data_IF_812947978040
#
_entry.id   IF_812947978040
#
_cell.length_a   1.000
_cell.length_b   1.000
_cell.length_c   1.000
_cell.angle_alpha   90.00
_cell.angle_beta   90.00
_cell.angle_gamma   90.00
#
_symmetry.space_group_name_H-M   'P 1'
#
loop_
_entity.id
_entity.type
_entity.pdbx_description
1 polymer ?
#
# COMPACT_ATOMS: atom_id res chain seq x y z
N UNK A 1 -14.86 -65.22 1.13
CA UNK A 1 -15.11 -65.17 2.43
C UNK A 1 -14.89 -63.65 3.05
N UNK A 2 -15.79 -63.30 3.53
CA UNK A 2 -15.16 -62.21 4.13
C UNK A 2 -14.82 -62.44 5.50
N UNK A 3 -13.55 -62.22 5.83
CA UNK A 3 -13.24 -62.20 7.01
C UNK A 3 -13.53 -60.94 7.76
N UNK A 4 -14.71 -61.07 8.66
CA UNK A 4 -15.27 -60.21 10.09
C UNK A 4 -13.94 -60.14 11.10
N UNK A 5 -13.17 -59.19 11.33
CA UNK A 5 -12.30 -59.17 12.31
C UNK A 5 -13.22 -58.73 13.42
N UNK A 6 -13.54 -59.61 14.50
CA UNK A 6 -14.23 -59.57 15.58
C UNK A 6 -13.74 -58.04 16.56
N UNK A 7 -14.98 -57.74 17.02
CA UNK A 7 -14.53 -56.41 17.71
C UNK A 7 -13.60 -56.66 19.16
N UNK A 8 -12.52 -56.45 18.95
CA UNK A 8 -11.55 -56.68 20.47
C UNK A 8 -12.58 -55.99 21.65
N UNK A 9 -12.80 -56.61 22.40
CA UNK A 9 -13.60 -56.53 23.71
C UNK A 9 -12.60 -55.81 24.55
N UNK A 10 -12.53 -54.72 24.20
CA UNK A 10 -11.71 -53.59 24.97
C UNK A 10 -12.52 -53.68 26.75
N UNK A 11 -11.98 -53.52 27.68
CA UNK A 11 -12.47 -53.80 28.56
C UNK A 11 -13.20 -52.60 28.70
N UNK A 12 -14.34 -52.46 29.43
CA UNK A 12 -14.88 -50.98 29.94
C UNK A 12 -13.71 -50.15 30.38
N UNK A 13 -13.31 -50.25 30.59
CA UNK A 13 -12.34 -49.53 31.69
C UNK A 13 -11.03 -48.80 31.12
N UNK A 14 -10.76 -49.66 29.88
CA UNK A 14 -9.16 -50.21 29.46
C UNK A 14 -10.62 -48.51 28.41
N UNK A 15 -11.49 -48.75 27.89
CA UNK A 15 -12.75 -47.44 27.15
C UNK A 15 -12.63 -46.30 27.66
N UNK A 16 -13.10 -46.34 28.82
CA UNK A 16 -12.99 -45.22 29.76
C UNK A 16 -11.73 -44.43 30.06
N UNK A 17 -10.59 -44.96 30.01
CA UNK A 17 -8.93 -44.51 30.02
C UNK A 17 -8.87 -44.24 28.70
N UNK A 18 -9.18 -44.39 27.70
CA UNK A 18 -8.49 -43.69 26.19
C UNK A 18 -9.48 -42.53 25.69
N UNK A 19 -10.75 -43.03 26.57
CA UNK A 19 -11.95 -41.29 26.46
C UNK A 19 -11.42 -40.41 27.36
N UNK A 20 -10.86 -40.60 28.32
CA UNK A 20 -10.11 -39.43 29.03
C UNK A 20 -8.82 -39.04 28.31
N UNK A 21 -7.89 -39.79 28.07
CA UNK A 21 -6.86 -39.61 27.36
C UNK A 21 -7.40 -38.46 25.87
N UNK A 22 -7.82 -38.81 24.99
CA UNK A 22 -8.49 -38.29 24.14
C UNK A 22 -8.72 -37.22 24.49
N UNK A 23 -9.98 -37.23 25.20
CA UNK A 23 -9.74 -35.66 25.58
C UNK A 23 -9.38 -35.06 26.10
N UNK A 24 -8.25 -35.42 26.89
CA UNK A 24 -6.80 -34.33 27.32
C UNK A 24 -6.66 -33.70 26.06
N UNK A 25 -6.00 -34.74 25.16
CA UNK A 25 -5.44 -34.20 23.39
C UNK A 25 -6.11 -33.64 22.69
N UNK A 26 -7.69 -33.89 23.25
CA UNK A 26 -8.74 -32.89 22.25
C UNK A 26 -8.43 -31.36 22.95
N UNK A 27 -8.43 -31.26 23.88
CA UNK A 27 -8.22 -30.30 24.58
C UNK A 27 -6.80 -29.12 24.50
N UNK A 28 -5.67 -29.77 24.55
CA UNK A 28 -4.51 -29.54 23.70
C UNK A 28 -4.38 -28.94 22.72
N UNK A 29 -5.17 -29.52 21.57
CA UNK A 29 -5.33 -29.33 20.20
C UNK A 29 -6.41 -28.32 20.24
N UNK A 30 -7.10 -27.78 20.70
CA UNK A 30 -8.28 -26.79 20.70
C UNK A 30 -7.25 -25.49 21.13
N UNK A 31 -6.82 -25.87 22.26
CA UNK A 31 -6.00 -24.80 22.97
C UNK A 31 -5.05 -24.25 21.59
N UNK A 32 -4.46 -25.27 21.00
CA UNK A 32 -3.12 -24.88 20.02
C UNK A 32 -4.08 -24.40 18.53
N UNK A 33 -4.95 -24.82 18.41
CA UNK A 33 -5.61 -23.90 17.25
C UNK A 33 -6.07 -22.82 18.03
N UNK A 34 -6.79 -22.50 18.51
CA UNK A 34 -7.39 -20.89 18.77
C UNK A 34 -5.89 -19.93 19.15
N UNK A 35 -4.93 -20.17 19.30
CA UNK A 35 -3.53 -19.79 19.31
C UNK A 35 -3.46 -19.68 17.91
N UNK A 36 -3.13 -20.62 17.17
CA UNK A 36 -2.90 -20.00 15.77
C UNK A 36 -3.45 -19.81 14.81
N UNK A 37 -5.07 -19.46 14.94
CA UNK A 37 -6.02 -18.93 14.65
C UNK A 37 -5.53 -17.09 15.07
N UNK A 38 -5.37 -16.70 16.29
CA UNK A 38 -4.88 -15.69 16.57
C UNK A 38 -4.07 -15.14 16.21
N UNK A 39 -3.04 -15.44 15.89
CA UNK A 39 -1.66 -15.27 15.31
C UNK A 39 -1.75 -15.39 13.29
N UNK A 40 -3.46 -16.20 12.89
CA UNK A 40 -3.31 -15.79 11.39
C UNK A 40 -3.74 -14.55 10.91
N UNK A 41 -4.94 -14.44 12.36
CA UNK A 41 -5.99 -13.57 12.33
C UNK A 41 -5.29 -11.97 12.32
N UNK A 42 -4.04 -12.05 12.91
CA UNK A 42 -3.22 -10.90 13.32
C UNK A 42 -2.28 -10.68 12.19
N UNK A 43 -1.61 -12.04 11.47
CA UNK A 43 -0.77 -11.51 10.27
C UNK A 43 -1.54 -11.28 9.06
N UNK A 44 -2.68 -11.61 9.09
CA UNK A 44 -4.10 -11.71 7.69
C UNK A 44 -3.97 -9.33 8.09
N UNK A 45 -4.54 -9.54 9.23
CA UNK A 45 -4.78 -8.12 9.77
C UNK A 45 -3.61 -7.05 9.59
N UNK A 46 -2.43 -7.74 9.39
CA UNK A 46 -0.76 -6.43 9.66
C UNK A 46 -1.29 -7.16 7.85
N UNK A 47 -1.08 -8.13 7.25
CA UNK A 47 -0.85 -7.81 5.52
C UNK A 47 -1.95 -7.07 4.78
N UNK A 48 -3.10 -6.79 5.17
CA UNK A 48 -4.18 -6.41 4.94
C UNK A 48 -3.56 -4.72 4.91
N UNK A 49 -3.24 -4.27 6.18
CA UNK A 49 -2.78 -2.98 6.52
C UNK A 49 -1.85 -2.50 5.33
N UNK A 50 -0.57 -3.57 5.65
CA UNK A 50 0.42 -3.15 4.47
C UNK A 50 -0.18 -3.22 2.90
N UNK A 51 -1.10 -3.73 2.60
CA UNK A 51 -1.53 -4.05 1.54
C UNK A 51 -2.27 -2.81 0.60
N UNK A 52 -2.86 -1.53 2.13
CA UNK A 52 -3.77 -0.71 2.44
C UNK A 52 -2.94 0.56 1.74
N UNK A 53 -1.34 0.04 1.92
CA UNK A 53 -0.40 1.61 2.32
C UNK A 53 0.44 1.32 1.29
N UNK A 54 0.90 0.39 0.50
CA UNK A 54 1.99 0.43 -0.59
C UNK A 54 1.65 0.65 -1.73
N UNK A 55 0.47 1.16 -2.01
CA UNK A 55 -0.25 1.36 -3.29
C UNK A 55 -1.03 2.17 -3.14
N UNK A 56 -1.26 3.21 -2.63
CA UNK A 56 -1.97 4.64 -1.82
C UNK A 56 -0.62 5.36 -1.90
N UNK A 57 -1.15 6.27 -3.67
CA UNK A 57 -0.42 8.05 -3.54
C UNK A 57 -0.64 8.82 -2.51
N UNK A 58 -1.94 8.66 -2.26
CA UNK A 58 -2.45 9.85 -1.46
C UNK A 58 -4.09 9.12 -0.32
N UNK A 59 -3.79 9.33 0.91
CA UNK A 59 -5.37 8.93 1.33
C UNK A 59 -5.50 10.06 2.46
N UNK A 60 -6.90 10.07 2.87
CA UNK A 60 -7.24 11.38 4.26
C UNK A 60 -6.99 10.15 5.23
N UNK A 61 -6.41 10.81 6.28
CA UNK A 61 -5.87 9.86 7.52
C UNK A 61 -6.81 10.39 8.16
N UNK A 62 -7.60 11.57 8.55
CA UNK A 62 -8.37 12.03 9.51
C UNK A 62 -7.86 13.26 9.87
N UNK A 63 -8.90 13.62 11.00
CA UNK A 63 -8.57 15.22 11.15
C UNK A 63 -7.81 14.80 12.55
N UNK A 64 -6.38 15.94 12.59
CA UNK A 64 -5.36 16.54 13.88
C UNK A 64 -5.87 16.62 14.65
N UNK A 65 -5.36 16.21 16.17
CA UNK A 65 -6.25 16.72 17.58
C UNK A 65 -6.50 17.72 17.91
N UNK A 66 -6.46 18.90 16.94
CA UNK A 66 -7.20 20.34 17.02
C UNK A 66 -8.54 19.95 16.29
N UNK A 67 -9.04 19.28 16.12
CA UNK A 67 -10.03 18.59 15.06
C UNK A 67 -10.58 19.88 13.92
N UNK A 68 -9.52 20.65 13.33
CA UNK A 68 -9.53 21.42 12.20
C UNK A 68 -9.07 21.13 11.24
N UNK A 69 -7.57 20.61 11.42
CA UNK A 69 -6.97 20.38 10.56
C UNK A 69 -6.87 18.83 9.81
N UNK A 70 -6.43 19.02 8.68
CA UNK A 70 -7.00 17.71 7.85
C UNK A 70 -5.94 17.33 7.75
N UNK A 71 -5.88 15.57 8.08
CA UNK A 71 -4.17 15.01 7.97
C UNK A 71 -4.33 14.20 6.39
N UNK A 72 -3.77 13.76 5.80
CA UNK A 72 -2.81 13.46 4.68
C UNK A 72 -1.90 11.88 4.64
N UNK A 73 -2.28 10.99 4.38
CA UNK A 73 -1.22 10.14 3.91
C UNK A 73 -0.27 10.21 2.60
N UNK A 74 0.44 10.63 2.14
CA UNK A 74 1.08 10.82 1.26
C UNK A 74 2.38 10.26 0.88
N UNK A 75 2.58 8.49 -0.34
CA UNK A 75 3.39 8.40 -0.79
C UNK A 75 4.64 9.17 -1.25
N UNK A 76 5.66 9.55 -0.68
CA UNK A 76 6.49 10.80 -1.34
C UNK A 76 7.48 9.82 -2.60
N UNK A 77 7.59 10.05 -3.85
CA UNK A 77 7.62 9.55 -5.14
C UNK A 77 8.41 10.26 -6.10
N UNK A 78 9.76 9.82 -5.87
CA UNK A 78 10.74 10.96 -6.60
C UNK A 78 11.06 10.57 -8.05
N UNK A 79 11.15 11.21 -9.24
CA UNK A 79 11.54 10.53 -10.22
C UNK A 79 13.07 10.42 -10.12
N UNK A 80 13.73 9.76 -10.40
CA UNK A 80 15.11 9.35 -10.82
C UNK A 80 16.20 11.17 -10.41
N UNK A 81 15.93 11.36 -11.15
CA UNK A 81 17.17 13.10 -11.18
C UNK A 81 16.46 13.71 -9.53
N UNK A 82 15.39 13.54 -9.08
CA UNK A 82 14.58 14.03 -7.56
C UNK A 82 15.38 13.81 -6.85
N UNK A 83 16.49 12.54 -6.84
CA UNK A 83 17.81 12.64 -5.63
C UNK A 83 16.90 11.28 -4.81
N UNK A 84 17.47 11.14 -3.42
CA UNK A 84 16.99 10.29 -2.45
C UNK A 84 16.11 10.95 -1.73
N UNK A 85 16.11 12.15 -1.67
CA UNK A 85 15.07 12.96 -0.34
C UNK A 85 14.87 14.04 -0.99
N UNK A 86 13.79 14.82 -0.06
CA UNK A 86 13.14 16.07 -0.44
C UNK A 86 13.36 16.64 1.06
N UNK A 87 13.20 17.84 1.36
CA UNK A 87 13.72 18.61 2.65
C UNK A 87 12.69 19.83 2.53
N UNK A 88 11.83 20.21 3.26
CA UNK A 88 10.85 20.68 3.71
C UNK A 88 11.55 21.67 5.25
N UNK A 89 11.58 22.79 5.82
CA UNK A 89 11.72 23.22 6.63
C UNK A 89 13.08 22.79 7.19
N UNK A 90 14.29 22.35 6.80
CA UNK A 90 14.95 21.20 7.44
C UNK A 90 14.87 19.78 7.60
N UNK A 91 13.62 19.63 7.94
CA UNK A 91 12.86 17.73 8.13
C UNK A 91 12.97 17.09 7.10
N UNK A 92 14.45 16.03 6.31
CA UNK A 92 14.30 15.28 5.52
C UNK A 92 13.39 14.33 5.38
N UNK A 93 12.82 14.40 4.42
CA UNK A 93 11.76 12.81 3.87
C UNK A 93 12.02 12.87 2.47
N UNK A 94 12.19 11.08 3.00
CA UNK A 94 12.80 10.10 2.30
C UNK A 94 12.14 9.54 0.91
N UNK A 95 12.55 9.13 -0.62
CA UNK A 95 12.04 8.26 -1.16
C UNK A 95 11.14 7.19 -0.68
N UNK A 96 10.03 7.11 -1.34
CA UNK A 96 9.54 5.43 -1.22
C UNK A 96 8.69 5.56 0.09
N UNK A 97 8.55 6.52 0.54
CA UNK A 97 8.34 6.46 2.22
C UNK A 97 6.95 7.41 2.36
N UNK A 98 5.85 6.61 3.34
CA UNK A 98 4.46 7.31 3.34
C UNK A 98 4.63 8.14 4.44
N UNK A 99 4.60 9.30 4.35
CA UNK A 99 3.93 10.26 5.49
C UNK A 99 2.66 10.99 5.62
N UNK A 100 2.59 11.30 7.00
CA UNK A 100 1.34 12.27 7.13
C UNK A 100 1.55 13.36 7.03
N UNK A 101 0.84 14.68 6.38
CA UNK A 101 0.72 16.04 6.13
C UNK A 101 -0.47 16.82 6.56
N UNK A 102 -0.23 18.10 6.56
CA UNK A 102 -1.36 19.28 6.73
C UNK A 102 -1.98 19.15 5.62
N UNK A 103 -3.02 20.09 5.12
CA UNK A 103 -2.95 20.36 3.54
C UNK A 103 -2.32 20.77 2.50
N UNK A 104 -1.81 22.18 3.37
CA UNK A 104 -0.93 22.90 3.05
C UNK A 104 0.88 22.84 2.44
N UNK A 105 1.28 21.72 3.56
CA UNK A 105 2.19 21.13 3.80
C UNK A 105 2.35 19.87 1.94
N UNK A 106 1.15 19.14 1.81
CA UNK A 106 0.95 18.48 1.19
C UNK A 106 1.05 18.98 -0.51
N UNK A 107 0.15 20.41 0.00
CA UNK A 107 0.31 20.63 -1.63
C UNK A 107 1.52 21.31 -2.01
N UNK A 108 2.38 21.72 -1.21
CA UNK A 108 3.64 22.02 -1.41
C UNK A 108 5.00 21.15 -2.10
N UNK A 109 4.88 19.77 -1.03
CA UNK A 109 5.05 18.35 -1.66
C UNK A 109 4.62 17.82 -2.91
N UNK A 110 3.73 17.42 -3.08
CA UNK A 110 3.08 17.22 -4.48
C UNK A 110 3.89 18.05 -5.65
N UNK A 111 3.52 19.29 -5.18
CA UNK A 111 4.16 19.85 -6.46
C UNK A 111 5.96 20.09 -6.82
N UNK A 112 6.92 20.11 -5.27
CA UNK A 112 7.68 19.39 -5.90
C UNK A 112 7.95 17.92 -6.64
N UNK A 113 7.35 17.09 -6.02
CA UNK A 113 7.36 15.62 -6.90
C UNK A 113 6.90 15.95 -8.24
N UNK A 114 5.99 16.49 -8.43
CA UNK A 114 5.65 16.86 -9.52
C UNK A 114 6.56 17.42 -10.43
N UNK A 115 6.89 18.75 -10.06
CA UNK A 115 8.67 19.56 -10.55
C UNK A 115 9.73 18.26 -11.66
N UNK A 116 9.61 17.09 -10.35
CA UNK A 116 10.87 16.28 -10.36
C UNK A 116 10.35 15.22 -11.66
N UNK A 117 9.26 14.82 -11.57
CA UNK A 117 8.91 14.01 -12.36
C UNK A 117 8.88 14.67 -14.45
N UNK A 118 8.18 16.17 -14.14
CA UNK A 118 8.16 16.88 -14.97
C UNK A 118 10.01 17.21 -15.85
N UNK A 119 10.67 17.49 -15.20
CA UNK A 119 12.08 17.47 -15.42
C UNK A 119 12.63 16.41 -15.58
N UNK A 120 12.33 15.29 -14.97
CA UNK A 120 12.39 14.00 -15.96
C UNK A 120 12.38 13.80 -17.30
N UNK A 121 10.64 13.84 -17.07
CA UNK A 121 10.23 14.09 -18.77
C UNK A 121 10.96 14.81 -19.71
N UNK A 122 10.99 15.98 -19.44
CA UNK A 122 12.04 16.92 -20.46
C UNK A 122 13.71 16.27 -20.64
N UNK A 123 14.09 15.92 -19.62
CA UNK A 123 15.57 15.17 -19.41
C UNK A 123 15.44 13.89 -20.71
N UNK A 124 14.68 13.16 -20.70
CA UNK A 124 14.28 11.53 -20.96
C UNK A 124 13.45 12.01 -22.65
N UNK A 125 13.14 13.18 -22.91
CA UNK A 125 12.93 13.41 -24.35
C UNK A 125 12.05 12.66 -24.52
N UNK A 126 10.45 12.90 -23.32
CA UNK A 126 9.20 12.09 -24.07
C UNK A 126 8.52 13.38 -24.97
N UNK A 127 8.90 13.61 -26.04
CA UNK A 127 8.17 14.26 -27.03
C UNK A 127 8.31 15.65 -26.91
N UNK A 128 8.90 16.49 -25.73
CA UNK A 128 8.76 18.06 -25.61
C UNK A 128 9.48 18.71 -26.37
N UNK A 129 9.69 18.46 -27.68
CA UNK A 129 10.39 19.07 -28.85
C UNK A 129 9.90 20.69 -28.46
N UNK A 130 10.48 21.72 -27.34
CA UNK A 130 10.09 22.98 -27.43
C UNK A 130 9.72 23.60 -29.40
N UNK A 131 10.55 23.02 -30.08
CA UNK A 131 10.84 23.34 -31.65
C UNK A 131 9.26 22.72 -32.62
N UNK A 132 9.07 21.43 -31.71
CA UNK A 132 7.81 20.61 -32.57
C UNK A 132 6.51 21.07 -31.67
N UNK A 133 6.12 22.05 -30.87
CA UNK A 133 4.94 22.84 -30.34
C UNK A 133 4.52 23.36 -31.12
N UNK A 134 3.36 22.97 -31.72
CA UNK A 134 2.44 23.79 -32.43
C UNK A 134 2.40 24.83 -32.16
N UNK A 135 3.04 26.02 -32.33
CA UNK A 135 2.77 27.15 -32.43
C UNK A 135 1.91 28.35 -32.26
N UNK A 136 0.39 27.59 -31.74
CA UNK A 136 -0.80 28.02 -31.46
C UNK A 136 -0.43 29.26 -30.27
N UNK A 137 0.28 30.11 -29.95
CA UNK A 137 0.45 31.14 -29.30
C UNK A 137 0.19 32.34 -30.56
N UNK A 138 -1.19 32.76 -31.15
CA UNK A 138 -1.24 34.09 -31.27
C UNK A 138 -3.24 34.22 -30.51
N UNK A 139 -2.78 35.14 -30.39
CA UNK A 139 -4.02 35.90 -29.95
C UNK A 139 -4.45 36.61 -30.56
N UNK A 140 -5.03 36.19 -32.02
CA UNK A 140 -5.44 36.42 -32.84
C UNK A 140 -6.17 35.51 -34.01
N UNK A 141 -7.35 35.64 -33.75
CA UNK A 141 -7.82 34.31 -34.58
C UNK A 141 -8.09 34.12 -36.12
N UNK A 142 -6.47 34.41 -36.72
CA UNK A 142 -6.19 34.21 -38.01
C UNK A 142 -6.05 33.03 -38.91
N UNK A 143 -6.52 32.67 -39.89
CA UNK A 143 -6.22 31.17 -40.49
C UNK A 143 -5.14 30.54 -40.67
N UNK A 144 -5.05 29.86 -40.39
CA UNK A 144 -3.68 28.62 -39.70
C UNK A 144 -2.66 28.84 -41.31
N UNK A 145 -1.65 29.12 -41.42
CA UNK A 145 -0.79 29.10 -42.64
C UNK A 145 -0.68 27.54 -43.58
N UNK A 146 -0.92 27.43 -44.51
CA UNK A 146 -0.93 25.93 -45.08
C UNK A 146 0.67 25.02 -44.83
N UNK A 147 1.43 25.55 -44.55
CA UNK A 147 3.04 25.10 -44.54
C UNK A 147 2.68 24.64 -43.16
N UNK A 148 1.72 24.88 -41.82
CA UNK A 148 1.92 24.43 -41.09
C UNK A 148 0.82 23.32 -40.54
N UNK A 149 0.28 23.06 -41.73
CA UNK A 149 -0.47 21.66 -41.67
C UNK A 149 0.18 20.25 -41.84
N UNK A 150 0.62 19.87 -40.95
CA UNK A 150 0.79 18.27 -40.93
C UNK A 150 1.54 17.74 -39.69
#
# INVERSE_FOLDING_TARGET
MLGGAAPVEESREALLERIKALEAENAKLGAAKDIAEEESARLSAQAQSALLTSGVVERFAGKAEDGKTDLWWYRIDLAPCGGEHLKINGTPYLHGHTYKFDTDTLRSIKEMVARTWVHENDINGHAFNPYKQAQNKVLGGGPVPAWARS
#
